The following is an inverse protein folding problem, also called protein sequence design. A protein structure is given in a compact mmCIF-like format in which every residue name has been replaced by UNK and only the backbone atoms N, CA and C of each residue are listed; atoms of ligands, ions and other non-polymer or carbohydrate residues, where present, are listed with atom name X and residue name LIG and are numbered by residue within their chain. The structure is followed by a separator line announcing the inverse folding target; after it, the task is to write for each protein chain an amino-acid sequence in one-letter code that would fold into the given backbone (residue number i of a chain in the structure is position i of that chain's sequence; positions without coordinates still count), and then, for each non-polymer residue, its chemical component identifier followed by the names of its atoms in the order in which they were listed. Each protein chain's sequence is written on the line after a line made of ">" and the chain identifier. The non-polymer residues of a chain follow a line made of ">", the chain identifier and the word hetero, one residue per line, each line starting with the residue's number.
data_IF_767519741175
#
_entry.id   IF_767519741175
#
_cell.length_a   1.000
_cell.length_b   1.000
_cell.length_c   1.000
_cell.angle_alpha   90.00
_cell.angle_beta   90.00
_cell.angle_gamma   90.00
#
_symmetry.space_group_name_H-M   'P 1'
#
loop_
_entity.id
_entity.type
_entity.pdbx_description
1 polymer ?
#
# COMPACT_ATOMS: atom_id res chain seq x y z
N UNK A 1 19.77 -38.17 1.01
CA UNK A 1 19.51 -37.16 -0.28
C UNK A 1 18.91 -36.42 -0.17
N UNK A 2 18.78 -34.80 0.47
CA UNK A 2 17.70 -34.15 0.53
C UNK A 2 17.80 -33.82 -0.49
N UNK A 3 16.61 -33.49 -0.87
CA UNK A 3 16.02 -33.37 -2.68
C UNK A 3 15.72 -31.65 -2.17
N UNK A 4 16.42 -30.75 -3.10
CA UNK A 4 16.28 -29.57 -3.08
C UNK A 4 15.40 -28.92 -3.53
N UNK A 5 14.86 -29.57 -4.33
CA UNK A 5 13.37 -29.35 -5.06
C UNK A 5 12.14 -29.02 -3.97
N UNK A 6 12.45 -30.15 -2.80
CA UNK A 6 11.14 -30.21 -2.52
C UNK A 6 11.26 -28.84 -1.21
N UNK A 7 12.46 -28.26 -0.63
CA UNK A 7 13.18 -27.28 0.15
C UNK A 7 12.42 -26.16 -0.57
N UNK A 8 12.87 -25.93 -1.74
CA UNK A 8 12.26 -24.81 -2.44
C UNK A 8 10.79 -25.15 -2.86
N UNK A 9 10.19 -25.91 -2.92
CA UNK A 9 8.56 -25.90 -3.24
C UNK A 9 7.97 -25.56 -1.86
N UNK A 10 8.53 -26.00 -0.44
CA UNK A 10 8.16 -25.85 0.65
C UNK A 10 8.84 -24.37 1.31
N UNK A 11 9.33 -23.59 1.00
CA UNK A 11 9.94 -22.56 0.89
C UNK A 11 8.79 -21.25 -0.09
N UNK A 12 9.00 -21.66 -0.70
CA UNK A 12 7.64 -20.80 -1.85
C UNK A 12 6.06 -21.15 -1.63
N UNK A 13 5.76 -22.39 -0.58
CA UNK A 13 4.57 -22.67 -0.07
C UNK A 13 4.53 -21.60 1.16
N UNK A 14 4.94 -21.73 1.87
CA UNK A 14 5.24 -20.90 3.19
C UNK A 14 5.08 -19.04 2.99
N UNK A 15 6.11 -18.77 1.79
CA UNK A 15 6.00 -17.42 1.29
C UNK A 15 4.83 -16.86 0.85
N UNK A 16 3.73 -17.76 -0.09
CA UNK A 16 2.27 -17.83 -0.25
C UNK A 16 1.92 -17.81 0.93
N UNK A 17 1.74 -18.36 1.64
CA UNK A 17 0.83 -18.29 2.49
C UNK A 17 1.19 -17.19 3.58
N UNK A 18 1.82 -17.00 3.78
CA UNK A 18 2.36 -15.70 4.47
C UNK A 18 2.07 -14.14 4.16
N UNK A 19 2.20 -14.00 2.27
CA UNK A 19 1.78 -12.98 1.98
C UNK A 19 0.30 -12.83 1.65
N UNK A 20 -0.27 -14.02 1.26
CA UNK A 20 -2.13 -13.60 1.25
C UNK A 20 -2.47 -13.78 2.41
N UNK A 21 -2.12 -14.15 3.96
CA UNK A 21 -2.29 -13.68 5.30
C UNK A 21 -1.82 -12.39 5.57
N UNK A 22 -0.96 -11.48 5.04
CA UNK A 22 -0.79 -10.25 5.58
C UNK A 22 -1.30 -9.73 4.94
N UNK A 23 -2.18 -10.13 3.20
CA UNK A 23 -2.77 -9.12 2.42
C UNK A 23 -4.08 -9.08 3.04
N UNK A 24 -4.65 -10.40 3.38
CA UNK A 24 -6.12 -10.51 3.81
C UNK A 24 -6.38 -9.61 5.49
N UNK A 25 -4.93 -9.76 6.63
CA UNK A 25 -4.79 -8.90 7.47
C UNK A 25 -5.24 -7.54 7.68
N UNK A 26 -4.58 -7.37 5.94
CA UNK A 26 -4.39 -5.88 5.95
C UNK A 26 -5.85 -5.63 5.32
N UNK A 27 -6.18 -6.05 4.61
CA UNK A 27 -7.88 -5.63 3.88
C UNK A 27 -8.79 -5.60 5.11
N UNK A 28 -8.44 -6.83 6.27
CA UNK A 28 -9.57 -6.35 7.24
C UNK A 28 -8.94 -4.32 7.83
N UNK A 29 -8.11 -4.56 8.34
CA UNK A 29 -7.71 -3.53 8.84
C UNK A 29 -8.09 -2.20 7.54
N UNK A 30 -8.02 -2.14 6.43
CA UNK A 30 -8.79 -1.49 5.67
C UNK A 30 -10.03 -1.51 5.79
N UNK A 31 -10.66 -2.31 6.05
CA UNK A 31 -12.18 -2.15 6.47
C UNK A 31 -12.20 -1.55 7.78
N UNK A 32 -11.67 -1.92 8.58
CA UNK A 32 -12.05 -1.45 10.09
C UNK A 32 -11.83 0.46 10.31
N UNK A 33 -10.85 0.27 9.55
CA UNK A 33 -10.56 2.04 8.99
C UNK A 33 -11.63 3.59 8.35
N UNK A 34 -12.50 2.31 7.41
CA UNK A 34 -13.50 2.49 6.59
C UNK A 34 -14.60 2.91 6.98
N UNK A 35 -14.53 1.65 8.30
CA UNK A 35 -15.35 1.68 9.25
C UNK A 35 -16.01 3.18 9.97
N UNK A 36 -14.98 3.46 9.86
CA UNK A 36 -14.91 5.01 11.29
C UNK A 36 -16.06 6.15 10.43
N UNK A 37 -17.18 6.63 11.29
CA UNK A 37 -17.53 7.42 10.89
C UNK A 37 -16.85 8.89 11.27
N UNK A 38 -16.90 9.92 10.16
CA UNK A 38 -15.87 11.07 10.03
C UNK A 38 -15.52 11.54 10.83
N UNK A 39 -15.98 12.08 11.79
CA UNK A 39 -16.07 12.58 13.15
C UNK A 39 -14.70 12.13 14.32
N UNK A 40 -14.66 10.03 13.84
CA UNK A 40 -13.70 9.63 14.59
C UNK A 40 -12.56 9.36 13.60
N UNK A 41 -12.79 9.41 12.30
CA UNK A 41 -11.25 9.22 11.10
C UNK A 41 -11.15 10.79 11.53
N UNK A 42 -11.37 11.50 11.58
CA UNK A 42 -11.19 13.59 11.65
C UNK A 42 -10.15 12.97 13.16
N UNK A 43 -10.73 12.37 14.15
CA UNK A 43 -9.92 12.86 15.51
C UNK A 43 -8.35 12.15 15.10
N UNK A 44 -8.34 10.50 14.60
CA UNK A 44 -7.54 9.84 14.21
C UNK A 44 -6.15 11.27 13.44
N UNK A 45 -6.68 11.32 12.37
CA UNK A 45 -5.80 12.55 11.94
C UNK A 45 -5.42 13.23 12.33
N UNK A 46 -6.12 14.06 13.53
CA UNK A 46 -5.40 15.21 14.45
C UNK A 46 -4.67 14.88 15.42
N UNK A 47 -4.50 13.66 16.22
CA UNK A 47 -3.55 12.84 16.86
C UNK A 47 -1.91 12.98 16.48
N UNK A 48 -2.43 12.49 14.64
CA UNK A 48 -1.43 12.94 13.50
C UNK A 48 -0.71 14.13 13.61
N UNK A 49 -1.55 14.97 13.45
CA UNK A 49 -1.60 16.37 13.18
C UNK A 49 -0.75 17.09 14.24
N UNK A 50 -1.30 16.87 15.31
CA UNK A 50 -0.93 17.41 16.91
C UNK A 50 0.60 16.81 17.07
N UNK A 51 1.02 16.00 16.35
CA UNK A 51 2.69 15.58 16.44
C UNK A 51 3.35 16.19 15.13
N UNK A 52 2.97 16.31 14.53
CA UNK A 52 3.72 17.26 13.07
C UNK A 52 3.68 18.34 12.59
N UNK A 53 2.94 19.17 13.40
CA UNK A 53 2.06 20.64 13.63
C UNK A 53 3.55 21.06 14.35
N UNK A 54 4.30 20.85 15.11
CA UNK A 54 5.62 21.84 15.69
C UNK A 54 6.62 21.88 14.66
N UNK A 55 6.47 20.43 14.04
CA UNK A 55 7.20 20.65 12.30
C UNK A 55 7.42 21.33 11.49
N UNK A 56 6.08 21.41 10.76
CA UNK A 56 5.06 22.09 10.37
C UNK A 56 5.20 23.79 10.24
N UNK A 57 4.75 24.16 11.53
CA UNK A 57 4.95 25.64 11.77
C UNK A 57 6.60 26.06 11.09
N UNK A 58 7.39 25.24 12.12
CA UNK A 58 8.79 26.09 11.94
C UNK A 58 8.82 26.00 10.10
N UNK A 59 8.45 25.22 9.41
CA UNK A 59 8.85 25.31 7.80
C UNK A 59 7.92 26.43 7.41
N UNK A 60 6.97 26.66 8.25
CA UNK A 60 5.75 27.78 7.80
C UNK A 60 6.78 29.03 8.00
N UNK A 61 7.37 28.80 8.92
CA UNK A 61 8.39 30.45 9.31
C UNK A 61 9.24 30.49 8.79
N UNK A 62 9.78 29.57 8.57
CA UNK A 62 11.09 29.66 7.60
C UNK A 62 10.75 29.87 6.26
N UNK A 63 9.86 29.22 5.73
CA UNK A 63 9.80 29.75 4.33
C UNK A 63 8.57 30.50 3.87
N UNK A 64 8.17 31.35 4.64
CA UNK A 64 7.08 32.14 4.17
C UNK A 64 5.65 31.89 3.59
N UNK A 65 5.55 30.56 3.72
CA UNK A 65 4.47 29.40 2.86
C UNK A 65 3.10 30.21 3.88
N UNK A 66 2.51 30.66 2.66
CA UNK A 66 0.99 31.00 3.00
C UNK A 66 0.25 29.86 3.91
N UNK A 67 -0.67 29.81 4.89
CA UNK A 67 -1.03 29.05 6.01
C UNK A 67 -1.96 28.24 5.20
N UNK A 68 -2.00 27.50 5.23
CA UNK A 68 -2.89 25.86 4.92
C UNK A 68 -4.01 25.86 6.25
N UNK A 69 -5.37 25.87 5.70
CA UNK A 69 -6.27 25.65 6.46
C UNK A 69 -6.10 24.30 7.12
N UNK A 70 -6.23 24.30 8.62
CA UNK A 70 -6.21 23.02 9.53
C UNK A 70 -7.27 21.48 8.76
N UNK A 71 -8.57 22.30 9.01
CA UNK A 71 -9.32 21.58 7.95
C UNK A 71 -8.85 20.90 6.63
N UNK A 72 -8.37 21.51 6.07
CA UNK A 72 -7.36 21.41 4.55
C UNK A 72 -6.28 19.72 4.61
N UNK A 73 -5.37 20.32 5.86
CA UNK A 73 -4.19 19.63 6.57
C UNK A 73 -4.83 18.45 6.92
N UNK A 74 -6.03 17.96 7.65
CA UNK A 74 -6.55 16.86 7.93
C UNK A 74 -6.97 16.18 6.93
N UNK A 75 -7.70 16.69 5.58
CA UNK A 75 -7.82 16.16 4.12
C UNK A 75 -6.76 15.49 3.68
N UNK A 76 -5.75 16.44 3.46
CA UNK A 76 -4.34 15.80 2.65
C UNK A 76 -3.73 14.41 3.47
N UNK A 77 -3.74 14.58 5.07
CA UNK A 77 -2.75 13.49 6.07
C UNK A 77 -4.04 12.25 5.72
N UNK A 78 -5.33 12.45 5.55
CA UNK A 78 -6.61 11.20 5.39
C UNK A 78 -6.28 10.13 3.98
N UNK A 79 -6.08 11.17 3.34
CA UNK A 79 -6.02 11.26 1.44
C UNK A 79 -4.29 10.64 1.50
N UNK A 80 -3.65 10.76 1.86
CA UNK A 80 -1.57 10.03 2.07
C UNK A 80 -2.14 9.05 2.76
N UNK A 81 -2.88 8.73 4.41
CA UNK A 81 -2.79 7.57 4.42
C UNK A 81 -3.64 6.02 3.51
N UNK A 82 -5.31 6.77 2.81
CA UNK A 82 -5.51 5.94 1.78
C UNK A 82 -4.27 5.65 0.96
N UNK A 83 -3.74 6.28 0.25
CA UNK A 83 -2.93 5.87 -0.69
C UNK A 83 -1.60 4.88 -0.50
N UNK A 84 -1.33 5.38 0.99
CA UNK A 84 -0.23 4.33 1.77
C UNK A 84 -0.88 2.79 1.83
N UNK A 85 -1.84 2.91 2.57
CA UNK A 85 -2.91 1.42 3.09
C UNK A 85 -2.75 0.72 1.20
N UNK A 86 -3.35 1.30 0.46
CA UNK A 86 -3.79 0.31 -1.00
C UNK A 86 -2.15 -0.01 -1.88
N UNK A 87 -0.88 1.05 -1.40
CA UNK A 87 0.01 0.73 -1.74
C UNK A 87 0.93 -0.45 -1.33
N UNK A 88 0.56 -0.96 0.23
CA UNK A 88 0.94 -1.93 1.08
C UNK A 88 -0.47 -3.29 0.63
N UNK A 89 -1.49 -2.74 0.37
CA UNK A 89 -2.24 -3.75 -0.01
C UNK A 89 -2.22 -4.57 -1.19
N UNK A 90 -1.06 -3.71 -2.33
CA UNK A 90 -1.44 -4.62 -3.33
C UNK A 90 0.12 -4.77 -3.28
N UNK A 91 1.26 -4.44 -2.73
CA UNK A 91 2.60 -5.23 -2.50
C UNK A 91 2.29 -6.65 -2.04
N UNK A 92 1.58 -6.53 -0.90
CA UNK A 92 1.36 -8.41 -0.47
C UNK A 92 0.84 -8.70 -1.67
N UNK A 93 -0.28 -8.50 -2.27
CA UNK A 93 -1.23 -9.23 -3.14
C UNK A 93 0.02 -9.70 -4.41
N UNK A 94 0.81 -8.80 -5.14
CA UNK A 94 1.41 -9.27 -5.88
C UNK A 94 2.56 -9.76 -5.05
N UNK A 95 3.10 -9.91 -4.30
CA UNK A 95 4.25 -10.96 -3.66
C UNK A 95 3.85 -12.18 -3.54
N UNK A 96 2.25 -12.21 -3.20
CA UNK A 96 1.70 -13.62 -3.26
C UNK A 96 1.29 -14.18 -4.36
N UNK A 97 1.22 -13.74 -5.27
CA UNK A 97 1.06 -13.99 -6.75
C UNK A 97 2.14 -14.29 -7.38
N UNK A 98 3.39 -13.82 -7.07
CA UNK A 98 4.58 -14.51 -7.27
C UNK A 98 5.25 -15.43 -7.05
N UNK A 99 4.51 -15.84 -5.34
CA UNK A 99 4.95 -16.74 -4.92
C UNK A 99 4.72 -18.13 -5.62
N UNK A 100 3.30 -18.13 -5.85
CA UNK A 100 2.62 -19.24 -6.75
C UNK A 100 3.14 -19.41 -8.30
N UNK A 101 4.51 -18.21 -8.27
CA UNK A 101 5.36 -18.67 -9.77
C UNK A 101 4.25 -18.24 -11.44
N UNK A 102 3.11 -17.24 -10.58
CA UNK A 102 2.88 -16.29 -11.58
C UNK A 102 3.84 -15.67 -12.70
N UNK A 103 3.96 -16.03 -13.96
CA UNK A 103 4.45 -15.08 -14.40
C UNK A 103 4.53 -14.11 -15.75
N UNK A 104 5.48 -13.33 -15.57
CA UNK A 104 5.36 -11.66 -16.65
C UNK A 104 4.71 -10.73 -16.13
N UNK A 105 3.72 -10.33 -16.80
CA UNK A 105 2.75 -9.28 -16.31
C UNK A 105 1.94 -9.81 -15.50
N UNK A 106 1.90 -10.69 -15.96
CA UNK A 106 0.22 -11.33 -14.44
C UNK A 106 -0.36 -11.29 -13.47
N UNK A 107 0.89 -11.15 -12.47
CA UNK A 107 0.74 -10.61 -11.30
C UNK A 107 0.39 -9.69 -11.22
N UNK A 108 0.74 -8.32 -11.82
CA UNK A 108 0.87 -7.03 -11.90
C UNK A 108 -0.82 -6.78 -12.34
N UNK A 109 -0.77 -7.12 -13.32
CA UNK A 109 -2.49 -7.48 -13.71
C UNK A 109 -3.68 -7.56 -12.61
N UNK A 110 -3.43 -8.71 -12.79
CA UNK A 110 -4.40 -9.40 -11.34
C UNK A 110 -4.43 -8.53 -10.35
N UNK A 111 -3.51 -7.99 -10.07
CA UNK A 111 -3.27 -7.56 -8.42
C UNK A 111 -3.73 -6.22 -8.99
N UNK A 112 -3.63 -5.11 -9.60
CA UNK A 112 -4.09 -3.99 -9.97
C UNK A 112 -5.67 -4.21 -9.87
N UNK A 113 -6.37 -5.47 -10.83
CA UNK A 113 -7.74 -5.55 -10.75
C UNK A 113 -8.33 -5.66 -9.86
N UNK A 114 -7.89 -6.57 -8.68
CA UNK A 114 -8.08 -6.93 -7.71
C UNK A 114 -8.10 -6.27 -6.89
N UNK A 115 -7.53 -5.11 -6.54
CA UNK A 115 -7.05 -4.05 -5.84
C UNK A 115 -8.11 -2.94 -6.00
N UNK A 116 -7.84 -2.79 -7.10
CA UNK A 116 -8.84 -1.41 -7.89
C UNK A 116 -10.52 -2.08 -7.42
N UNK A 117 -11.14 -2.83 -7.82
CA UNK A 117 -12.08 -3.79 -7.31
C UNK A 117 -12.46 -3.55 -5.79
N UNK A 118 -11.32 -3.48 -5.04
CA UNK A 118 -11.61 -3.24 -3.79
C UNK A 118 -11.91 -2.34 -3.07
N UNK A 119 -10.77 -1.11 -4.39
CA UNK A 119 -11.32 0.07 -3.09
C UNK A 119 -12.17 0.76 -3.73
N UNK A 120 -12.88 0.18 -5.28
CA UNK A 120 -14.35 0.35 -5.51
C UNK A 120 -15.65 0.28 -4.56
N UNK A 121 -15.77 -1.35 -3.86
CA UNK A 121 -15.95 -1.67 -2.62
C UNK A 121 -16.02 -1.08 -1.44
N UNK A 122 -14.63 -0.28 -1.17
CA UNK A 122 -14.51 0.33 -0.19
C UNK A 122 -15.09 1.96 -0.09
N UNK A 123 -14.82 2.35 -1.08
CA UNK A 123 -15.70 3.97 -1.51
C UNK A 123 -17.30 3.22 -1.43
N UNK A 124 -17.93 2.51 -2.08
CA UNK A 124 -19.28 2.42 -1.88
C UNK A 124 -19.82 1.68 -0.51
N UNK A 125 -19.29 1.16 0.24
CA UNK A 125 -18.73 1.08 2.16
C UNK A 125 -18.79 2.39 2.47
N UNK A 126 -18.19 2.99 2.45
CA UNK A 126 -17.99 4.42 2.99
C UNK A 126 -19.47 5.60 2.95
N UNK A 127 -20.40 4.84 1.68
CA UNK A 127 -21.43 5.57 1.20
C UNK A 127 -22.31 5.80 2.79
N UNK A 128 -22.54 4.36 3.27
CA UNK A 128 -23.53 3.78 3.89
C UNK A 128 -23.01 4.33 5.24
N UNK A 129 -21.82 4.83 5.91
CA UNK A 129 -21.21 5.48 7.09
C UNK A 129 -21.45 7.18 7.42
N UNK A 130 -21.90 7.13 8.42
CA UNK A 130 -22.46 8.98 8.92
C UNK A 130 -21.02 9.50 8.52
N UNK A 131 -21.93 11.24 7.89
CA UNK A 131 -20.28 11.42 7.35
C UNK A 131 -19.16 11.45 6.69
N UNK A 132 -19.59 9.98 6.02
CA UNK A 132 -18.76 9.84 4.98
C UNK A 132 -19.39 10.02 3.52
N UNK A 133 -18.43 10.72 2.58
CA UNK A 133 -19.11 10.52 1.49
C UNK A 133 -17.96 9.77 0.29
N UNK A 134 -18.63 9.75 0.11
CA UNK A 134 -17.92 8.06 -1.14
C UNK A 134 -17.31 9.06 -2.69
N UNK A 135 -15.83 9.06 -2.99
CA UNK A 135 -15.79 10.06 -3.99
C UNK A 135 -15.43 9.35 -5.21
N UNK A 136 -15.37 9.41 -6.34
CA UNK A 136 -15.07 8.53 -7.63
C UNK A 136 -13.16 9.16 -7.47
N UNK A 137 -13.13 10.18 -7.19
CA UNK A 137 -11.90 10.56 -6.69
C UNK A 137 -10.85 10.32 -6.12
N UNK A 138 -11.56 9.59 -4.84
CA UNK A 138 -10.59 8.40 -3.91
C UNK A 138 -9.98 7.24 -4.52
N UNK A 139 -11.38 6.92 -5.26
CA UNK A 139 -10.77 5.62 -6.35
C UNK A 139 -9.10 5.81 -6.99
N UNK A 140 -9.69 6.73 -7.69
CA UNK A 140 -8.27 7.21 -8.31
C UNK A 140 -6.98 7.57 -7.36
N UNK A 141 -7.37 8.11 -6.26
CA UNK A 141 -6.21 8.17 -5.20
C UNK A 141 -5.89 6.64 -4.90
N UNK A 142 -6.40 5.93 -4.54
CA UNK A 142 -6.02 4.53 -4.24
C UNK A 142 -5.47 3.83 -5.21
N UNK A 143 -6.06 3.76 -6.50
CA UNK A 143 -5.49 3.77 -7.91
C UNK A 143 -3.59 3.96 -7.57
N UNK A 144 -3.69 4.91 -7.54
CA UNK A 144 -1.95 5.87 -7.30
C UNK A 144 -1.40 5.11 -6.10
N UNK A 145 -1.85 4.70 -5.29
CA UNK A 145 -1.22 3.55 -4.31
C UNK A 145 -0.72 2.63 -4.75
N UNK A 146 -2.14 1.80 -5.95
CA UNK A 146 -1.61 0.28 -6.32
C UNK A 146 -0.45 0.56 -7.13
N UNK A 147 -0.60 1.25 -8.17
CA UNK A 147 0.37 1.47 -9.07
C UNK A 147 1.83 1.67 -8.41
N UNK A 148 1.51 2.78 -7.38
CA UNK A 148 2.80 3.05 -6.56
C UNK A 148 3.59 1.51 -6.13
N UNK A 149 2.92 0.53 -5.26
CA UNK A 149 3.02 -0.83 -4.79
C UNK A 149 3.81 -1.39 -5.63
N UNK A 150 2.86 -1.73 -6.81
CA UNK A 150 3.67 -2.50 -8.23
C UNK A 150 4.51 -2.26 -8.54
N UNK A 151 5.03 -0.73 -8.99
CA UNK A 151 6.14 -0.33 -9.18
C UNK A 151 7.21 -0.41 -8.35
N UNK A 152 7.09 -0.30 -7.15
CA UNK A 152 8.09 -0.50 -5.81
C UNK A 152 8.12 -2.30 -5.88
N UNK A 153 7.24 -3.02 -6.14
CA UNK A 153 7.80 -4.66 -6.22
C UNK A 153 8.36 -4.67 -7.49
N UNK A 154 7.82 -4.28 -8.75
CA UNK A 154 8.97 -4.57 -9.89
C UNK A 154 10.18 -3.85 -9.43
N UNK A 155 10.42 -2.80 -9.03
CA UNK A 155 11.69 -1.89 -9.06
C UNK A 155 12.72 -2.97 -8.19
N UNK A 156 11.71 -3.40 -6.74
CA UNK A 156 12.92 -4.41 -5.86
C UNK A 156 13.21 -5.67 -6.82
N UNK A 157 12.34 -6.04 -7.41
CA UNK A 157 13.03 -7.38 -8.14
C UNK A 157 13.88 -6.91 -9.39
N UNK A 158 14.03 -6.24 -10.10
CA UNK A 158 15.05 -5.60 -10.97
C UNK A 158 16.20 -5.23 -10.16
N UNK A 159 15.90 -4.70 -9.06
CA UNK A 159 17.64 -4.22 -8.69
C UNK A 159 18.14 -5.99 -7.85
N UNK A 160 17.59 -6.77 -7.08
CA UNK A 160 17.62 -8.05 -6.81
C UNK A 160 18.10 -8.64 -7.98
N UNK A 161 17.57 -8.90 -8.69
CA UNK A 161 18.45 -9.56 -10.18
C UNK A 161 19.55 -8.75 -10.46
N UNK A 162 19.96 -7.38 -10.79
CA UNK A 162 21.00 -6.32 -11.08
C UNK A 162 22.37 -6.98 -10.13
N UNK A 163 21.75 -7.18 -8.96
CA UNK A 163 22.56 -7.02 -7.89
C UNK A 163 23.18 -8.77 -7.93
N UNK A 164 22.54 -9.97 -8.39
CA UNK A 164 22.61 -11.09 -8.39
C UNK A 164 23.67 -11.55 -9.60
N UNK A 165 23.37 -10.30 -10.20
CA UNK A 165 24.17 -10.58 -11.79
C UNK A 165 25.32 -10.17 -11.67
N UNK A 166 25.84 -8.95 -10.79
CA UNK A 166 26.98 -8.35 -10.57
C UNK A 166 27.69 -9.36 -9.41
N UNK A 167 27.15 -10.05 -8.25
CA UNK A 167 28.05 -10.57 -7.64
C UNK A 167 28.43 -11.96 -8.38
N UNK A 168 27.68 -12.66 -9.21
CA UNK A 168 27.93 -13.87 -9.86
C UNK A 168 29.41 -13.76 -10.96
N UNK A 169 29.41 -12.51 -11.41
CA UNK A 169 30.82 -11.87 -11.82
C UNK A 169 31.67 -11.41 -11.35
N UNK A 170 31.61 -11.22 -9.94
CA UNK A 170 33.06 -10.86 -8.86
C UNK A 170 33.34 -12.40 -8.17
N UNK A 171 32.35 -13.59 -8.20
CA UNK A 171 32.63 -14.31 -7.77
C UNK A 171 33.73 -15.68 -9.34
N UNK A 172 33.47 -14.99 -10.22
CA UNK A 172 33.99 -15.56 -11.80
C UNK A 172 35.37 -15.27 -11.66
N UNK A 173 35.85 -14.04 -11.51
CA UNK A 173 37.39 -13.18 -11.55
C UNK A 173 38.13 -13.87 -10.52
#
# INVERSE_FOLDING_TARGET
>A
MFNINNIDKKIRYIMTVLFWLLAVIWAISIISFSSDPAHVSKEKSGLILEKIEPFVERIIEEYDIKFIDLDDLHFYIRKSAHVFIYFLLSVFMCLGWKAVRTRGLRPYYITWVMATVFSIIDEIYQVFIPGRSGEVRDVFLDNAGIVLGLLFVAFGIFLFKKLRRRLKKLRKN
#
